data_IF_051322083439
#
_entry.id   IF_051322083439
#
_cell.length_a   1.000
_cell.length_b   1.000
_cell.length_c   1.000
_cell.angle_alpha   90.00
_cell.angle_beta   90.00
_cell.angle_gamma   90.00
#
_symmetry.space_group_name_H-M   'P 1'
#
loop_
_entity.id
_entity.type
_entity.pdbx_description
1 polymer ?
#
# COMPACT_ATOMS: atom_id res chain seq x y z
N UNK A 1 -60.69 -50.13 -83.93
CA UNK A 1 -59.70 -49.40 -83.97
C UNK A 1 -59.92 -48.41 -82.46
N UNK A 2 -59.40 -49.30 -81.37
CA UNK A 2 -59.44 -48.29 -80.02
C UNK A 2 -57.91 -47.21 -80.07
N UNK A 3 -58.17 -46.05 -79.81
CA UNK A 3 -57.10 -45.21 -80.21
C UNK A 3 -56.60 -45.34 -78.43
N UNK A 4 -55.75 -46.09 -77.90
CA UNK A 4 -54.77 -45.89 -76.58
C UNK A 4 -54.18 -44.28 -76.13
N UNK A 5 -55.71 -43.89 -75.43
CA UNK A 5 -55.13 -42.45 -74.70
C UNK A 5 -53.75 -42.70 -74.10
N UNK A 6 -53.39 -41.68 -74.02
CA UNK A 6 -51.59 -41.82 -73.31
C UNK A 6 -51.73 -41.47 -72.01
N UNK A 7 -51.36 -42.42 -70.90
CA UNK A 7 -51.76 -42.05 -69.89
C UNK A 7 -50.44 -41.21 -68.82
N UNK A 8 -49.85 -40.80 -69.62
CA UNK A 8 -47.96 -41.21 -69.25
C UNK A 8 -47.67 -39.79 -68.83
N UNK A 9 -48.83 -38.63 -68.70
CA UNK A 9 -48.28 -37.51 -68.50
C UNK A 9 -48.65 -37.21 -67.12
N UNK A 10 -49.65 -37.49 -66.06
CA UNK A 10 -49.89 -38.04 -64.99
C UNK A 10 -48.89 -38.28 -64.10
N UNK A 11 -47.85 -39.26 -64.65
CA UNK A 11 -47.09 -39.79 -63.62
C UNK A 11 -45.83 -38.62 -63.48
N UNK A 12 -45.76 -38.45 -64.46
CA UNK A 12 -44.43 -37.10 -64.81
C UNK A 12 -44.61 -35.82 -64.00
N UNK A 13 -45.84 -35.71 -63.74
CA UNK A 13 -45.78 -34.37 -62.86
C UNK A 13 -45.51 -35.25 -60.96
N UNK A 14 -46.15 -36.21 -60.77
CA UNK A 14 -45.94 -36.95 -59.76
C UNK A 14 -44.47 -37.37 -58.94
N UNK A 15 -43.81 -37.45 -60.43
CA UNK A 15 -42.51 -37.59 -59.77
C UNK A 15 -41.46 -36.26 -59.63
N UNK A 16 -42.01 -35.70 -60.59
CA UNK A 16 -41.70 -33.86 -59.90
C UNK A 16 -41.50 -33.48 -58.53
N UNK A 17 -42.91 -33.95 -58.21
CA UNK A 17 -43.88 -33.25 -56.97
C UNK A 17 -43.23 -34.28 -55.72
N UNK A 18 -42.36 -35.91 -56.11
CA UNK A 18 -42.01 -36.54 -55.29
C UNK A 18 -40.48 -35.90 -55.17
N UNK A 19 -39.76 -35.90 -56.15
CA UNK A 19 -38.22 -35.02 -55.86
C UNK A 19 -38.11 -33.56 -55.14
N UNK A 20 -39.31 -33.40 -55.87
CA UNK A 20 -39.30 -32.09 -55.26
C UNK A 20 -39.35 -31.98 -52.95
N UNK A 21 -39.86 -32.74 -52.75
CA UNK A 21 -40.39 -33.10 -51.47
C UNK A 21 -39.16 -33.46 -51.04
N UNK A 22 -38.47 -34.64 -51.62
CA UNK A 22 -37.05 -34.91 -51.24
C UNK A 22 -35.92 -34.41 -50.99
N UNK A 23 -36.14 -32.88 -51.92
CA UNK A 23 -34.86 -31.88 -51.71
C UNK A 23 -35.34 -31.40 -50.26
N UNK A 24 -36.33 -30.72 -50.51
CA UNK A 24 -36.67 -29.97 -49.14
C UNK A 24 -36.60 -30.36 -47.61
N UNK A 25 -37.04 -32.11 -47.69
CA UNK A 25 -36.76 -32.97 -46.88
C UNK A 25 -35.57 -32.85 -46.54
N UNK A 26 -34.57 -33.31 -47.49
CA UNK A 26 -33.11 -33.22 -46.64
C UNK A 26 -32.78 -31.96 -46.98
N UNK A 27 -33.07 -30.63 -47.43
CA UNK A 27 -32.96 -29.15 -46.67
C UNK A 27 -33.39 -29.06 -44.75
N UNK A 28 -34.46 -29.63 -44.55
CA UNK A 28 -35.08 -29.11 -43.27
C UNK A 28 -34.37 -30.53 -42.63
N UNK A 29 -33.75 -31.20 -42.85
CA UNK A 29 -32.85 -32.27 -42.11
C UNK A 29 -31.75 -31.57 -42.10
N UNK A 30 -31.22 -30.95 -42.74
CA UNK A 30 -29.93 -30.68 -42.65
C UNK A 30 -29.74 -29.07 -41.43
N UNK A 31 -31.31 -28.31 -41.90
CA UNK A 31 -31.11 -27.40 -40.77
C UNK A 31 -31.46 -27.55 -39.24
N UNK A 32 -32.13 -29.09 -39.34
CA UNK A 32 -32.49 -29.60 -38.23
C UNK A 32 -31.18 -29.68 -37.32
N UNK A 33 -30.18 -30.79 -37.99
CA UNK A 33 -29.22 -31.03 -37.81
C UNK A 33 -27.30 -29.66 -37.27
N UNK A 34 -27.88 -28.76 -37.90
CA UNK A 34 -27.20 -27.78 -37.80
C UNK A 34 -27.67 -26.81 -36.42
N UNK A 35 -28.89 -26.73 -36.55
CA UNK A 35 -29.55 -26.17 -35.06
C UNK A 35 -29.12 -27.26 -33.65
N UNK A 36 -29.18 -28.34 -34.07
CA UNK A 36 -28.71 -29.80 -33.20
C UNK A 36 -27.35 -29.38 -32.72
N UNK A 37 -26.24 -29.39 -33.80
CA UNK A 37 -24.89 -28.90 -33.76
C UNK A 37 -24.42 -27.59 -32.56
N UNK A 38 -25.75 -26.29 -32.75
CA UNK A 38 -25.38 -25.35 -32.09
C UNK A 38 -26.25 -25.82 -30.67
N UNK A 39 -27.32 -25.93 -30.75
CA UNK A 39 -27.99 -26.40 -29.10
C UNK A 39 -26.91 -27.23 -28.53
N UNK A 40 -25.42 -28.14 -29.04
CA UNK A 40 -25.24 -28.99 -27.97
C UNK A 40 -23.93 -28.15 -27.77
N UNK A 41 -23.19 -27.46 -28.60
CA UNK A 41 -22.28 -25.98 -28.62
C UNK A 41 -22.36 -25.11 -27.65
N UNK A 42 -23.88 -24.78 -27.45
CA UNK A 42 -24.52 -23.88 -26.33
C UNK A 42 -24.96 -24.40 -25.31
N UNK A 43 -24.80 -25.39 -25.02
CA UNK A 43 -25.06 -26.76 -23.77
C UNK A 43 -23.73 -26.93 -23.05
N UNK A 44 -22.37 -27.14 -24.27
CA UNK A 44 -21.54 -27.43 -23.80
C UNK A 44 -20.82 -25.89 -22.96
N UNK A 45 -20.84 -24.76 -23.46
CA UNK A 45 -20.41 -23.67 -23.05
C UNK A 45 -21.80 -23.42 -21.62
N UNK A 46 -22.38 -23.20 -21.66
CA UNK A 46 -23.30 -23.43 -20.37
C UNK A 46 -22.93 -24.40 -19.13
N UNK A 47 -22.32 -25.87 -19.46
CA UNK A 47 -21.44 -26.45 -18.57
C UNK A 47 -19.99 -26.08 -18.06
N UNK A 48 -19.66 -25.55 -18.98
CA UNK A 48 -18.41 -24.77 -18.65
C UNK A 48 -18.09 -23.87 -17.91
N UNK A 49 -19.39 -23.13 -17.99
CA UNK A 49 -19.72 -21.61 -17.38
C UNK A 49 -20.12 -21.83 -15.67
N UNK A 50 -21.11 -23.25 -15.85
CA UNK A 50 -21.50 -23.54 -14.63
C UNK A 50 -20.31 -23.94 -13.85
N UNK A 51 -19.68 -24.85 -14.04
CA UNK A 51 -18.04 -25.52 -13.50
C UNK A 51 -17.39 -24.34 -12.80
N UNK A 52 -17.10 -23.35 -13.72
CA UNK A 52 -16.46 -22.09 -13.54
C UNK A 52 -16.98 -21.08 -12.13
N UNK A 53 -18.14 -21.52 -12.37
CA UNK A 53 -18.94 -20.85 -11.15
C UNK A 53 -19.24 -21.62 -10.00
N UNK A 54 -19.32 -23.01 -10.25
CA UNK A 54 -18.60 -23.74 -8.97
C UNK A 54 -17.90 -23.76 -8.26
N UNK A 55 -16.61 -23.62 -9.17
CA UNK A 55 -15.04 -23.46 -8.62
C UNK A 55 -14.90 -21.97 -8.47
N UNK A 56 -15.41 -21.43 -8.54
CA UNK A 56 -15.28 -19.33 -8.01
C UNK A 56 -16.16 -19.32 -6.78
N UNK A 57 -17.25 -20.07 -6.73
CA UNK A 57 -18.04 -20.54 -5.35
C UNK A 57 -17.24 -21.11 -4.27
N UNK A 58 -16.71 -22.24 -4.53
CA UNK A 58 -15.55 -22.72 -3.53
C UNK A 58 -14.37 -21.89 -3.37
N UNK A 59 -13.99 -21.13 -3.99
CA UNK A 59 -12.65 -20.26 -3.78
C UNK A 59 -13.13 -18.89 -2.92
N UNK A 60 -14.18 -18.44 -3.19
CA UNK A 60 -14.95 -17.47 -2.37
C UNK A 60 -15.03 -18.19 -0.84
N UNK A 61 -15.67 -19.13 -0.92
CA UNK A 61 -15.92 -20.20 0.66
C UNK A 61 -14.36 -20.54 1.49
N UNK A 62 -13.36 -21.13 0.57
CA UNK A 62 -12.26 -21.32 1.23
C UNK A 62 -11.46 -19.90 1.78
N UNK A 63 -11.31 -18.79 0.87
CA UNK A 63 -10.91 -17.47 1.13
C UNK A 63 -10.87 -17.26 2.56
N UNK A 64 -12.30 -16.33 2.95
CA UNK A 64 -12.94 -16.14 4.02
C UNK A 64 -12.01 -16.93 5.51
N UNK A 65 -12.36 -18.44 5.50
CA UNK A 65 -11.82 -19.29 6.54
C UNK A 65 -9.98 -18.95 6.55
N UNK A 66 -9.05 -18.84 5.40
CA UNK A 66 -7.70 -18.72 5.59
C UNK A 66 -7.77 -17.38 6.06
N UNK A 67 -8.57 -16.41 5.93
CA UNK A 67 -7.95 -14.90 6.66
C UNK A 67 -8.20 -15.07 8.08
N UNK A 68 -9.38 -15.93 8.64
CA UNK A 68 -9.71 -15.92 9.72
C UNK A 68 -8.82 -17.14 10.41
N UNK A 69 -8.07 -17.66 9.97
CA UNK A 69 -6.93 -18.80 10.47
C UNK A 69 -5.78 -17.86 10.98
N UNK A 70 -5.25 -17.12 9.76
CA UNK A 70 -4.30 -15.70 9.61
C UNK A 70 -4.57 -14.53 10.91
N UNK A 71 -5.93 -14.01 11.05
CA UNK A 71 -6.23 -13.40 12.30
C UNK A 71 -5.95 -13.51 13.32
N UNK A 72 -6.90 -15.12 13.72
CA UNK A 72 -6.39 -15.77 14.67
C UNK A 72 -4.89 -15.98 14.86
N UNK A 73 -4.37 -16.37 14.12
CA UNK A 73 -2.80 -16.47 14.71
C UNK A 73 -2.00 -15.02 14.79
N UNK A 74 -2.37 -14.41 14.37
CA UNK A 74 -1.62 -12.97 14.46
C UNK A 74 -2.30 -12.42 16.10
N UNK A 75 -3.55 -12.40 16.27
CA UNK A 75 -3.93 -12.07 17.73
C UNK A 75 -3.72 -12.72 18.74
N UNK A 76 -3.25 -14.13 18.34
CA UNK A 76 -2.42 -15.12 19.30
C UNK A 76 -0.94 -14.87 19.67
N UNK A 77 -0.26 -14.17 18.97
CA UNK A 77 1.25 -13.86 18.90
C UNK A 77 0.95 -12.31 19.25
N UNK A 78 0.07 -11.38 19.15
CA UNK A 78 0.51 -10.10 20.25
C UNK A 78 -0.28 -10.35 21.24
N UNK A 79 -1.39 -10.94 21.97
CA UNK A 79 -1.76 -11.47 23.07
C UNK A 79 -0.49 -12.35 23.98
N UNK A 80 0.29 -13.09 23.33
CA UNK A 80 1.44 -13.58 24.18
C UNK A 80 2.46 -12.39 24.41
N UNK A 81 2.33 -11.79 23.56
CA UNK A 81 3.39 -10.99 23.19
C UNK A 81 3.38 -9.98 24.71
N UNK A 82 2.01 -8.87 24.36
CA UNK A 82 1.62 -7.96 25.52
C UNK A 82 1.53 -8.91 26.96
N UNK A 83 1.12 -10.29 26.81
CA UNK A 83 1.78 -11.03 28.54
C UNK A 83 3.14 -10.78 28.79
N UNK A 84 3.94 -11.17 28.12
CA UNK A 84 5.31 -11.17 28.09
C UNK A 84 5.59 -9.76 28.83
N UNK A 85 5.00 -8.55 28.18
CA UNK A 85 5.53 -7.40 28.42
C UNK A 85 5.10 -6.95 29.88
N UNK A 86 3.70 -7.47 30.21
CA UNK A 86 3.34 -7.50 31.33
C UNK A 86 3.47 -7.74 32.63
N UNK A 87 4.14 -9.24 32.19
CA UNK A 87 5.06 -10.06 33.48
C UNK A 87 6.63 -9.20 33.62
N UNK A 88 6.92 -9.05 33.13
CA UNK A 88 8.63 -7.86 32.55
C UNK A 88 8.01 -6.56 33.43
N UNK A 89 6.32 -5.64 33.20
CA UNK A 89 6.35 -5.11 34.03
C UNK A 89 6.32 -5.09 35.38
N UNK A 90 5.61 -5.95 35.88
CA UNK A 90 5.36 -6.69 37.32
C UNK A 90 6.82 -7.00 38.10
N UNK A 91 7.68 -7.85 36.79
CA UNK A 91 8.84 -7.79 37.86
C UNK A 91 9.30 -6.71 37.84
N UNK A 92 9.38 -5.66 36.71
CA UNK A 92 10.52 -4.60 37.51
C UNK A 92 9.62 -3.63 38.81
N UNK A 93 8.34 -3.72 38.50
CA UNK A 93 7.59 -3.45 39.54
C UNK A 93 8.10 -3.89 41.31
N UNK A 94 7.88 -5.48 41.08
CA UNK A 94 8.89 -5.73 42.65
C UNK A 94 10.07 -5.77 42.49
N UNK A 95 11.13 -5.02 41.56
CA UNK A 95 12.45 -5.42 41.86
C UNK A 95 12.34 -2.95 42.42
N UNK A 96 11.82 -2.75 41.94
CA UNK A 96 11.78 -0.85 42.26
C UNK A 96 11.49 -1.45 43.50
N UNK A 97 10.23 -1.78 44.21
CA UNK A 97 9.72 -1.90 45.50
C UNK A 97 10.72 -2.29 46.48
N UNK A 98 11.83 -3.18 45.96
CA UNK A 98 12.65 -3.91 46.79
C UNK A 98 13.74 -2.78 47.09
N UNK A 99 13.74 -1.97 45.59
CA UNK A 99 15.19 -0.76 46.22
C UNK A 99 14.39 -0.08 46.89
N UNK A 100 13.38 0.36 46.34
CA UNK A 100 12.78 1.66 48.09
C UNK A 100 12.96 1.32 48.77
N UNK A 101 12.04 0.22 49.33
CA UNK A 101 12.57 -0.25 51.12
C UNK A 101 14.38 -0.33 50.98
N UNK A 102 15.13 -0.90 50.48
CA UNK A 102 16.75 -1.09 50.44
C UNK A 102 17.02 0.81 50.96
N UNK A 103 16.87 1.42 50.31
CA UNK A 103 16.89 3.36 50.11
C UNK A 103 16.43 3.56 51.50
N UNK A 104 15.26 3.21 51.67
CA UNK A 104 14.57 3.88 53.36
C UNK A 104 15.28 3.23 54.34
N UNK A 105 16.15 1.92 54.11
CA UNK A 105 16.68 1.61 55.60
C UNK A 105 18.16 1.69 55.44
N UNK A 106 18.99 2.29 54.51
CA UNK A 106 19.94 3.32 54.35
C UNK A 106 19.90 4.67 54.74
N UNK A 107 18.84 5.12 54.14
CA UNK A 107 18.47 6.75 54.41
C UNK A 107 18.16 6.88 56.38
N UNK A 108 17.73 5.96 56.98
CA UNK A 108 17.06 5.39 58.32
C UNK A 108 18.92 5.22 59.21
N UNK A 109 19.71 4.36 58.10
CA UNK A 109 20.74 4.08 58.96
C UNK A 109 22.17 4.83 58.88
N UNK A 110 21.49 6.16 57.78
CA UNK A 110 22.51 7.53 57.61
C UNK A 110 22.25 8.71 58.43
N UNK A 111 20.67 8.88 59.01
CA UNK A 111 20.57 9.44 59.63
C UNK A 111 20.60 9.54 61.01
N UNK A 112 20.18 7.93 61.71
CA UNK A 112 21.02 8.20 62.90
C UNK A 112 22.87 8.76 63.40
N UNK A 113 23.58 8.24 62.77
CA UNK A 113 25.27 9.29 63.09
C UNK A 113 25.11 10.49 62.95
N UNK A 114 24.08 10.92 61.70
CA UNK A 114 24.30 12.27 61.44
C UNK A 114 23.87 12.93 62.74
N UNK A 115 22.83 12.96 63.10
CA UNK A 115 22.33 13.78 64.61
C UNK A 115 23.57 13.58 65.56
N UNK A 116 23.71 12.33 65.85
CA UNK A 116 25.14 12.09 66.72
C UNK A 116 26.37 13.44 66.64
N UNK A 117 26.87 12.60 65.55
CA UNK A 117 28.26 14.15 64.76
C UNK A 117 27.48 15.96 64.83
N UNK A 118 26.69 15.95 64.75
CA UNK A 118 25.64 17.76 64.23
C UNK A 118 25.63 17.68 65.61
N UNK A 119 25.46 17.14 66.66
CA UNK A 119 24.46 17.50 68.10
C UNK A 119 26.71 17.54 68.94
N UNK A 120 27.68 16.76 68.14
CA UNK A 120 28.69 16.82 68.69
C UNK A 120 29.59 17.96 67.82
N UNK A 121 29.46 18.27 66.70
CA UNK A 121 30.24 19.64 66.22
C UNK A 121 29.12 20.75 66.56
N UNK A 122 28.49 21.12 66.80
CA UNK A 122 27.64 22.04 66.85
C UNK A 122 27.71 22.80 68.39
N UNK A 123 27.68 21.72 69.19
CA UNK A 123 27.90 22.30 71.14
C UNK A 123 28.96 22.90 70.88
N UNK A 124 30.58 22.62 70.54
CA UNK A 124 31.75 23.27 70.63
C UNK A 124 31.53 24.80 69.50
N UNK A 125 31.05 24.72 68.49
CA UNK A 125 30.85 25.82 67.56
C UNK A 125 30.30 27.22 68.04
N UNK A 126 28.86 26.87 68.58
CA UNK A 126 28.25 27.33 69.93
C UNK A 126 28.97 28.08 70.77
N UNK A 127 29.71 27.36 71.68
CA UNK A 127 30.19 28.15 72.66
C UNK A 127 31.57 28.72 72.30
N UNK A 128 32.20 28.52 71.22
CA UNK A 128 32.97 29.29 70.67
C UNK A 128 32.76 30.54 69.79
N UNK A 129 31.37 30.77 69.11
CA UNK A 129 30.93 31.76 68.55
C UNK A 129 30.38 32.71 69.19
N UNK A 130 29.73 32.40 70.62
CA UNK A 130 28.87 32.81 71.94
C UNK A 130 30.63 33.76 72.89
N UNK A 131 31.21 33.32 73.14
CA UNK A 131 32.74 33.79 73.56
C UNK A 131 33.30 34.65 72.54
N UNK A 132 33.43 34.64 71.49
CA UNK A 132 33.64 35.90 70.72
C UNK A 132 33.04 37.09 70.56
N UNK A 133 31.82 36.83 70.76
CA UNK A 133 30.51 38.04 70.77
C UNK A 133 30.68 38.91 72.08
N UNK A 134 31.73 38.83 73.15
CA UNK A 134 31.80 39.61 74.28
C UNK A 134 32.85 40.45 73.89
N UNK A 135 34.32 40.70 72.42
CA UNK A 135 35.06 41.01 72.38
C UNK A 135 34.57 42.46 71.93
N UNK A 136 34.90 43.28 72.73
CA UNK A 136 34.58 44.68 72.16
C UNK A 136 35.87 45.17 71.38
N UNK A 137 36.21 45.58 70.25
CA UNK A 137 36.84 46.36 69.38
C UNK A 137 36.29 46.64 68.10
N UNK A 138 35.56 48.15 67.76
CA UNK A 138 36.42 49.27 67.68
C UNK A 138 37.39 49.18 66.91
N UNK A 139 36.96 50.33 65.83
CA UNK A 139 37.83 50.50 64.54
C UNK A 139 37.36 49.35 63.31
N UNK A 140 37.21 50.25 61.92
CA UNK A 140 37.55 51.73 61.30
C UNK A 140 36.91 51.47 60.27
N UNK A 141 35.92 52.30 59.52
CA UNK A 141 35.23 52.84 57.87
C UNK A 141 36.44 52.91 56.87
N UNK A 142 36.61 52.03 56.40
CA UNK A 142 37.41 51.90 55.39
C UNK A 142 36.71 51.60 53.80
N UNK A 143 36.55 52.29 52.50
CA UNK A 143 35.52 52.00 51.86
C UNK A 143 36.79 51.12 50.61
N UNK A 144 36.68 49.80 50.28
CA UNK A 144 37.14 48.97 48.49
C UNK A 144 37.85 47.82 49.47
N UNK A 145 38.45 47.20 48.55
CA UNK A 145 37.56 46.59 47.09
C UNK A 145 36.96 45.35 46.86
N UNK A 146 35.74 45.83 45.91
CA UNK A 146 35.25 44.38 45.05
C UNK A 146 35.97 42.94 45.32
N UNK A 147 35.76 42.29 46.30
CA UNK A 147 35.98 40.91 46.18
C UNK A 147 34.81 40.20 45.39
N UNK A 148 35.06 40.34 44.09
CA UNK A 148 34.36 39.18 43.19
C UNK A 148 33.98 37.74 43.59
N UNK A 149 33.34 37.63 44.67
CA UNK A 149 32.46 36.30 44.82
C UNK A 149 31.97 35.64 43.41
N UNK A 150 33.31 34.98 43.01
CA UNK A 150 33.05 33.20 42.29
C UNK A 150 31.73 32.01 43.22
N UNK A 151 30.72 32.91 42.23
CA UNK A 151 29.52 31.57 41.74
C UNK A 151 30.10 30.76 41.40
N UNK A 152 30.03 29.68 41.41
CA UNK A 152 30.15 28.58 40.01
C UNK A 152 28.71 28.66 39.19
N UNK A 153 28.42 29.37 38.63
CA UNK A 153 27.39 29.52 38.19
C UNK A 153 27.36 28.58 36.74
N UNK A 154 26.86 27.18 36.63
CA UNK A 154 27.19 26.26 35.92
C UNK A 154 26.02 24.93 36.05
N UNK A 155 24.47 25.85 35.19
CA UNK A 155 23.78 24.81 35.38
C UNK A 155 23.06 25.59 33.41
N UNK A 156 23.60 24.71 32.66
CA UNK A 156 22.46 25.25 31.50
C UNK A 156 21.66 25.24 31.92
N UNK A 157 20.23 25.89 31.93
CA UNK A 157 18.96 25.65 31.38
C UNK A 157 18.51 25.73 29.91
N UNK A 158 18.24 24.29 29.60
CA UNK A 158 18.18 24.60 28.21
C UNK A 158 15.85 25.17 28.53
N UNK A 159 16.07 26.23 27.94
CA UNK A 159 14.63 26.95 27.53
C UNK A 159 15.52 27.15 26.03
N UNK A 160 14.34 26.26 25.86
CA UNK A 160 13.62 26.33 24.82
C UNK A 160 13.47 27.70 24.00
N UNK A 161 14.67 28.19 22.56
CA UNK A 161 13.82 28.97 21.33
C UNK A 161 14.41 27.83 20.63
N UNK A 162 13.30 27.62 19.52
CA UNK A 162 12.82 28.59 18.51
C UNK A 162 14.16 28.98 17.47
N UNK A 163 14.04 28.17 16.38
CA UNK A 163 15.04 28.45 14.88
C UNK A 163 16.00 29.52 15.20
N UNK A 164 17.00 28.58 14.78
CA UNK A 164 17.79 28.85 13.40
C UNK A 164 19.49 28.33 13.75
N UNK A 165 19.98 27.46 12.77
CA UNK A 165 21.21 27.01 12.36
C UNK A 165 21.69 25.71 13.02
N UNK A 166 21.23 24.32 12.34
CA UNK A 166 22.28 23.49 12.90
C UNK A 166 23.16 23.11 11.67
N UNK A 167 24.22 23.51 11.70
CA UNK A 167 25.43 23.02 10.96
C UNK A 167 26.39 22.71 11.96
N UNK A 168 27.27 22.37 11.85
CA UNK A 168 28.99 21.62 12.59
C UNK A 168 28.43 21.67 14.22
N UNK A 169 28.65 19.97 14.19
CA UNK A 169 29.53 19.10 15.26
C UNK A 169 29.11 17.42 15.23
N UNK A 170 30.03 17.39 13.90
CA UNK A 170 29.67 15.95 13.71
C UNK A 170 31.29 15.63 14.12
N UNK A 171 31.04 14.65 15.74
CA UNK A 171 32.02 13.92 16.30
C UNK A 171 32.18 12.74 15.63
N UNK A 172 34.07 13.03 15.49
CA UNK A 172 35.03 12.76 15.66
C UNK A 172 34.66 11.40 16.36
N UNK A 173 34.52 9.65 15.52
CA UNK A 173 34.86 8.49 15.77
C UNK A 173 35.81 7.83 14.54
N UNK A 174 37.14 8.44 14.65
CA UNK A 174 38.45 7.98 13.86
C UNK A 174 38.55 6.99 14.42
N UNK A 175 38.05 5.57 13.82
CA UNK A 175 38.44 4.51 14.19
C UNK A 175 39.93 3.73 13.25
N UNK A 176 41.01 3.83 13.85
CA UNK A 176 42.32 4.05 12.76
C UNK A 176 42.50 2.60 12.58
N UNK A 177 42.01 1.53 11.58
CA UNK A 177 42.53 0.42 10.68
C UNK A 177 42.87 0.59 9.38
N UNK A 178 44.03 0.73 9.38
CA UNK A 178 44.87 0.40 8.31
C UNK A 178 44.57 0.21 7.15
N UNK A 179 44.38 1.24 5.59
CA UNK A 179 45.20 1.29 4.37
C UNK A 179 45.95 0.00 4.38
N UNK A 180 46.07 -0.49 3.17
CA UNK A 180 47.00 -0.81 2.20
C UNK A 180 46.47 -0.59 1.12
N UNK A 181 47.44 0.38 0.74
CA UNK A 181 47.93 0.68 -1.13
C UNK A 181 48.98 -0.45 -0.99
N UNK A 182 48.52 -1.02 -2.32
CA UNK A 182 49.56 -1.38 -3.04
C UNK A 182 48.77 -2.00 -4.52
N UNK A 183 49.07 -1.09 -5.64
CA UNK A 183 49.16 -0.95 -6.72
C UNK A 183 49.57 -2.33 -7.34
N UNK A 184 48.70 -2.82 -8.54
CA UNK A 184 48.87 -3.44 -9.70
C UNK A 184 47.97 -3.64 -10.85
N UNK A 185 48.61 -3.24 -12.05
CA UNK A 185 47.55 -2.84 -13.28
C UNK A 185 47.32 -4.75 -13.68
N UNK A 186 46.26 -5.00 -13.99
CA UNK A 186 46.13 -5.40 -15.34
C UNK A 186 44.95 -5.69 -15.95
N UNK A 187 44.63 -5.40 -17.51
CA UNK A 187 43.52 -5.13 -17.90
C UNK A 187 42.62 -6.78 -18.27
N UNK A 188 41.02 -6.57 -18.02
CA UNK A 188 40.18 -7.09 -19.05
C UNK A 188 38.77 -6.65 -18.38
N UNK A 189 38.26 -6.73 -19.62
CA UNK A 189 36.89 -5.91 -20.62
C UNK A 189 35.50 -6.79 -19.54
N UNK A 190 34.98 -5.96 -19.08
CA UNK A 190 33.28 -6.33 -18.98
C UNK A 190 33.27 -4.59 -18.60
N UNK A 191 32.23 -4.07 -19.83
CA UNK A 191 31.54 -2.96 -19.17
C UNK A 191 29.93 -2.99 -18.50
N UNK A 192 30.11 -2.71 -17.34
CA UNK A 192 28.56 -2.40 -16.61
C UNK A 192 28.89 -1.08 -15.58
N UNK A 193 27.99 -0.18 -16.09
CA UNK A 193 28.03 1.18 -15.76
C UNK A 193 28.41 1.04 -14.23
N UNK A 194 29.56 1.64 -13.60
CA UNK A 194 30.29 2.13 -12.77
C UNK A 194 29.63 3.65 -12.84
N UNK A 195 28.75 4.16 -11.96
CA UNK A 195 28.17 5.17 -11.47
C UNK A 195 29.70 6.22 -10.63
N UNK A 196 29.73 7.47 -10.81
CA UNK A 196 30.68 7.54 -10.23
C UNK A 196 30.16 8.38 -8.93
N UNK A 197 31.00 8.00 -8.16
CA UNK A 197 30.46 8.20 -6.33
C UNK A 197 30.77 9.90 -6.24
N UNK A 198 29.77 10.72 -6.74
CA UNK A 198 30.05 12.61 -6.45
C UNK A 198 29.41 12.35 -4.85
N UNK A 199 29.69 13.25 -3.85
CA UNK A 199 29.48 13.83 -2.95
C UNK A 199 27.97 14.30 -3.48
N UNK A 200 26.44 13.77 -2.53
CA UNK A 200 25.17 14.03 -3.56
C UNK A 200 24.72 14.64 -2.38
N UNK A 201 24.37 15.74 -1.94
CA UNK A 201 23.72 16.42 -0.70
C UNK A 201 22.25 15.42 -0.92
N UNK A 202 22.32 15.00 0.75
CA UNK A 202 20.78 13.99 0.41
C UNK A 202 19.63 13.88 0.10
N UNK A 203 19.22 15.43 -0.09
CA UNK A 203 17.67 15.60 -0.21
C UNK A 203 17.50 15.67 -1.40
N UNK A 204 18.20 16.33 -2.53
CA UNK A 204 17.80 16.08 -4.03
C UNK A 204 18.16 14.92 -4.57
N UNK A 205 19.05 13.63 -3.83
CA UNK A 205 19.45 12.98 -4.34
C UNK A 205 18.03 11.43 -4.75
N UNK A 206 17.36 11.66 -3.96
CA UNK A 206 16.25 10.51 -3.68
C UNK A 206 15.14 10.59 -4.51
N UNK A 207 14.87 11.56 -4.83
CA UNK A 207 13.46 11.73 -5.82
C UNK A 207 14.23 12.05 -7.32
N UNK A 208 15.33 12.04 -7.80
CA UNK A 208 16.38 11.66 -8.74
C UNK A 208 16.07 10.18 -9.19
N UNK A 209 16.52 9.58 -8.22
CA UNK A 209 16.55 7.37 -7.80
C UNK A 209 15.57 7.34 -8.47
N UNK A 210 14.37 7.48 -7.68
CA UNK A 210 12.70 7.13 -7.73
C UNK A 210 12.12 7.78 -8.77
N UNK A 211 12.48 7.84 -10.16
CA UNK A 211 11.80 8.49 -11.44
C UNK A 211 11.85 6.66 -11.90
N UNK A 212 10.34 6.78 -12.23
CA UNK A 212 9.34 5.84 -12.79
C UNK A 212 10.38 5.19 -14.31
N UNK A 213 10.46 6.43 -15.47
CA UNK A 213 11.28 6.45 -16.65
C UNK A 213 11.03 5.14 -17.53
N UNK A 214 9.67 5.65 -17.67
CA UNK A 214 8.71 4.47 -18.28
C UNK A 214 8.69 3.17 -18.07
N UNK A 215 8.77 2.67 -16.76
CA UNK A 215 8.99 0.87 -16.41
C UNK A 215 7.39 1.22 -16.02
N UNK A 216 6.86 -0.14 -16.11
CA UNK A 216 5.28 -0.78 -15.55
C UNK A 216 5.18 -0.03 -13.94
N UNK A 217 3.83 -0.34 -13.29
CA UNK A 217 4.22 0.68 -11.84
C UNK A 217 4.76 -0.63 -11.16
N UNK A 218 4.69 -1.69 -11.89
CA UNK A 218 4.73 -3.31 -10.98
C UNK A 218 6.75 -3.26 -11.10
N UNK A 219 7.33 -3.11 -11.90
CA UNK A 219 9.06 -3.65 -12.24
C UNK A 219 8.84 -1.70 -11.44
N UNK A 220 8.71 -0.43 -11.52
CA UNK A 220 8.77 0.69 -10.98
C UNK A 220 8.64 0.35 -9.27
N UNK A 221 8.11 -0.12 -8.68
CA UNK A 221 7.56 -0.60 -7.26
C UNK A 221 8.99 -1.47 -6.96
N UNK A 222 9.44 -2.25 -7.33
CA UNK A 222 10.36 -3.58 -7.95
C UNK A 222 11.89 -2.72 -7.76
N UNK A 223 12.30 -1.82 -8.77
CA UNK A 223 13.15 -0.91 -8.79
C UNK A 223 13.17 -0.01 -7.26
N UNK A 224 12.00 0.51 -6.54
CA UNK A 224 12.42 1.45 -5.63
C UNK A 224 12.62 0.79 -4.59
N UNK A 225 11.76 -0.69 -4.46
CA UNK A 225 12.17 -1.83 -2.80
C UNK A 225 13.91 -1.89 -3.39
N UNK A 226 14.45 -2.12 -4.44
CA UNK A 226 16.06 -2.09 -4.19
C UNK A 226 16.64 -1.12 -3.57
N UNK A 227 16.15 0.17 -3.93
CA UNK A 227 16.92 1.58 -3.34
C UNK A 227 16.70 1.45 -2.04
N UNK A 228 15.41 1.10 -1.89
CA UNK A 228 15.15 1.34 -0.25
C UNK A 228 16.06 0.60 0.30
N UNK A 229 16.02 -1.01 -0.11
CA UNK A 229 17.47 -1.97 0.43
C UNK A 229 18.34 -1.42 0.48
N UNK A 230 19.03 -0.49 -0.44
CA UNK A 230 20.28 0.26 -0.02
C UNK A 230 20.40 1.23 0.92
N UNK A 231 18.98 1.75 0.81
CA UNK A 231 18.99 3.19 1.67
C UNK A 231 18.94 3.05 3.45
N UNK A 232 18.32 1.69 3.85
CA UNK A 232 17.85 0.94 4.77
C UNK A 232 19.34 0.33 4.75
N UNK A 233 19.88 -0.06 4.07
CA UNK A 233 21.20 -0.43 4.55
C UNK A 233 22.64 0.34 5.25
N UNK A 234 22.00 2.04 4.63
CA UNK A 234 22.50 3.05 4.70
C UNK A 234 22.37 3.69 6.29
N UNK A 235 21.54 3.23 6.74
CA UNK A 235 21.16 3.74 8.23
C UNK A 235 20.43 5.07 8.40
N UNK A 236 19.78 5.16 6.91
CA UNK A 236 19.15 6.62 6.70
C UNK A 236 17.33 6.06 7.73
N UNK A 237 17.03 6.42 8.83
CA UNK A 237 16.09 6.05 9.19
C UNK A 237 14.71 6.58 8.64
N UNK A 238 14.53 7.12 7.75
CA UNK A 238 13.32 8.04 7.74
C UNK A 238 12.41 7.55 6.18
N UNK A 239 11.09 6.42 6.50
CA UNK A 239 10.42 6.15 5.47
C UNK A 239 9.84 6.67 5.15
N UNK A 240 9.14 7.63 5.34
CA UNK A 240 7.98 9.08 5.02
C UNK A 240 8.80 9.55 3.68
N UNK A 241 10.18 10.34 3.50
CA UNK A 241 10.09 11.08 2.55
C UNK A 241 10.02 10.11 1.19
N UNK A 242 10.72 8.92 1.43
CA UNK A 242 11.24 7.63 0.41
C UNK A 242 9.53 7.54 -0.51
N UNK A 243 8.69 7.50 0.50
CA UNK A 243 7.10 7.20 -0.25
C UNK A 243 7.17 8.28 -0.78
N UNK A 244 6.98 9.76 -0.04
CA UNK A 244 6.75 10.73 -1.22
C UNK A 244 7.62 10.91 -2.54
N UNK A 245 9.02 10.64 -2.12
CA UNK A 245 9.70 10.51 -3.52
C UNK A 245 9.65 10.00 -4.48
N UNK A 246 8.86 8.42 -3.72
CA UNK A 246 8.38 7.34 -5.33
C UNK A 246 6.95 7.84 -5.52
N UNK A 247 5.96 8.59 -5.04
CA UNK A 247 4.95 9.43 -5.69
C UNK A 247 4.65 10.00 -6.47
N UNK A 248 6.02 11.33 -6.53
CA UNK A 248 6.42 12.19 -7.22
C UNK A 248 7.41 11.70 -8.20
N UNK A 249 7.65 10.82 -7.85
CA UNK A 249 8.25 9.58 -9.67
C UNK A 249 7.51 9.48 -10.38
N UNK A 250 6.32 9.00 -10.08
CA UNK A 250 5.38 8.19 -11.02
C UNK A 250 5.12 8.79 -12.31
N UNK A 251 5.04 8.50 -13.81
CA UNK A 251 5.59 9.44 -14.68
C UNK A 251 3.59 10.10 -14.84
N UNK A 252 3.06 8.95 -15.02
CA UNK A 252 1.04 9.44 -15.10
C UNK A 252 0.77 10.72 -13.47
N UNK A 253 0.56 11.21 -14.21
CA UNK A 253 -0.47 12.50 -13.04
C UNK A 253 -2.06 11.76 -12.70
N UNK A 254 -2.28 11.07 -13.35
CA UNK A 254 -3.77 10.06 -13.15
C UNK A 254 -3.33 9.23 -12.05
N UNK A 255 -2.63 8.47 -12.50
CA UNK A 255 -2.02 7.47 -11.66
C UNK A 255 -1.52 7.88 -9.81
N UNK A 256 -0.81 8.96 -10.26
CA UNK A 256 -0.15 9.80 -9.37
C UNK A 256 -0.95 10.53 -8.15
N UNK A 257 -2.32 10.90 -8.79
CA UNK A 257 -3.49 11.91 -7.72
C UNK A 257 -4.36 10.25 -7.23
N UNK A 258 -4.26 9.31 -8.02
CA UNK A 258 -5.05 8.17 -7.63
C UNK A 258 -4.28 7.30 -6.12
N UNK A 259 -2.96 7.56 -6.24
CA UNK A 259 -1.85 6.81 -5.50
C UNK A 259 -2.11 7.85 -4.01
N UNK A 260 -1.90 9.06 -4.47
CA UNK A 260 -2.32 10.45 -3.72
C UNK A 260 -3.55 10.15 -1.98
N UNK A 261 -3.95 9.98 -3.23
CA UNK A 261 -5.84 10.26 -2.32
C UNK A 261 -6.01 8.59 -1.91
N UNK A 262 -5.43 7.61 -2.32
CA UNK A 262 -5.49 6.58 -1.65
C UNK A 262 -4.68 6.53 -0.42
N UNK A 263 -3.08 6.65 -0.39
CA UNK A 263 -2.23 7.14 0.80
C UNK A 263 -2.82 7.84 1.39
N UNK A 264 -3.48 8.91 1.79
CA UNK A 264 -4.39 9.67 2.38
C UNK A 264 -5.29 9.06 3.38
N UNK A 265 -6.22 7.89 2.99
CA UNK A 265 -6.36 6.89 3.59
C UNK A 265 -6.00 5.74 4.40
N UNK A 266 -4.99 5.60 3.66
CA UNK A 266 -4.60 4.34 4.09
C UNK A 266 -3.03 5.28 4.82
N UNK A 267 -2.67 5.84 5.37
CA UNK A 267 -1.21 6.21 5.51
C UNK A 267 0.18 6.27 4.79
N UNK A 268 0.74 7.28 4.60
CA UNK A 268 2.31 7.26 4.30
C UNK A 268 3.27 6.59 4.44
N UNK A 269 3.14 5.28 4.82
CA UNK A 269 3.79 4.17 5.22
C UNK A 269 4.09 3.06 3.90
N UNK A 270 5.46 3.36 3.84
CA UNK A 270 5.89 1.70 2.84
C UNK A 270 4.89 0.79 2.64
N UNK A 271 4.37 0.40 3.78
CA UNK A 271 3.48 -1.03 3.47
C UNK A 271 2.16 -0.55 2.89
N UNK A 272 1.74 0.79 3.46
CA UNK A 272 0.71 0.85 2.86
C UNK A 272 0.59 1.38 1.09
N UNK A 273 2.19 1.82 0.83
CA UNK A 273 2.11 1.99 -0.64
C UNK A 273 2.20 0.73 -1.89
N UNK A 274 2.66 -0.50 -0.92
CA UNK A 274 2.87 -1.63 -1.30
C UNK A 274 1.39 -2.31 -1.93
N UNK A 275 0.68 -2.13 -0.57
CA UNK A 275 -0.76 -2.36 -0.86
C UNK A 275 -1.76 -1.83 -1.38
N UNK A 276 -1.66 -0.51 -1.79
CA UNK A 276 -2.07 0.09 -2.95
C UNK A 276 -1.76 0.37 -4.16
N UNK A 277 -0.93 0.10 -4.56
CA UNK A 277 -0.16 -0.31 -5.79
C UNK A 277 -0.80 -2.05 -6.23
N UNK A 278 -0.50 -2.67 -5.69
CA UNK A 278 -1.45 -4.14 -5.48
C UNK A 278 -2.61 -3.84 -5.97
N UNK A 279 -3.41 -3.02 -5.41
CA UNK A 279 -4.73 -3.01 -5.63
C UNK A 279 -5.55 -2.19 -6.72
N UNK A 280 -4.26 -1.32 -7.32
CA UNK A 280 -4.47 -0.71 -9.05
C UNK A 280 -4.03 -1.25 -9.56
N UNK A 281 -2.72 -2.35 -9.68
CA UNK A 281 -2.61 -3.73 -10.76
C UNK A 281 -3.76 -4.18 -10.83
N UNK A 282 -4.24 -4.63 -9.78
CA UNK A 282 -5.08 -5.96 -9.70
C UNK A 282 -6.77 -5.53 -10.56
N UNK A 283 -6.66 -4.56 -10.26
CA UNK A 283 -8.03 -3.75 -11.01
C UNK A 283 -7.88 -3.29 -11.98
N UNK A 284 -6.55 -2.81 -12.48
CA UNK A 284 -5.92 -2.58 -13.88
C UNK A 284 -6.10 -4.34 -14.66
N UNK A 285 -5.71 -4.66 -14.43
CA UNK A 285 -6.56 -5.63 -15.26
C UNK A 285 -8.01 -6.78 -15.65
N UNK A 286 -8.43 -6.66 -14.28
CA UNK A 286 -9.93 -6.62 -14.38
C UNK A 286 -10.58 -6.03 -15.45
N UNK A 287 -10.02 -4.56 -15.50
CA UNK A 287 -11.07 -4.02 -16.65
C UNK A 287 -10.18 -3.78 -17.82
N UNK A 288 -9.02 -4.53 -18.30
CA UNK A 288 -8.43 -4.81 -19.42
C UNK A 288 -9.36 -5.95 -19.85
N UNK A 289 -9.89 -7.05 -19.08
CA UNK A 289 -10.25 -8.17 -19.43
C UNK A 289 -11.81 -8.33 -20.33
N UNK A 290 -12.70 -7.50 -19.02
CA UNK A 290 -14.10 -7.11 -19.46
C UNK A 290 -14.25 -6.44 -20.53
N UNK A 291 -13.28 -5.92 -21.03
CA UNK A 291 -13.14 -4.79 -22.76
C UNK A 291 -12.75 -5.37 -23.65
N UNK A 292 -12.16 -6.98 -23.75
CA UNK A 292 -12.18 -7.84 -24.65
C UNK A 292 -12.98 -8.80 -25.04
N UNK A 293 -14.98 -8.50 -24.28
CA UNK A 293 -15.20 -9.56 -24.55
C UNK A 293 -15.62 -9.58 -26.34
N UNK A 294 -15.94 -10.88 -26.41
CA UNK A 294 -16.05 -11.21 -27.99
C UNK A 294 -16.66 -10.58 -28.54
N UNK A 295 -16.72 -9.10 -29.47
CA UNK A 295 -17.35 -8.80 -30.54
C UNK A 295 -17.59 -9.49 -31.69
N UNK A 296 -19.18 -10.35 -31.98
CA UNK A 296 -19.12 -10.92 -32.59
C UNK A 296 -19.29 -10.13 -33.63
N UNK A 297 -18.13 -10.46 -34.96
CA UNK A 297 -18.48 -10.21 -36.05
C UNK A 297 -19.31 -10.18 -36.94
N UNK A 298 -20.31 -8.96 -37.41
CA UNK A 298 -21.06 -8.57 -38.48
C UNK A 298 -20.35 -8.37 -39.90
N UNK A 299 -20.58 -8.53 -40.60
CA UNK A 299 -19.24 -8.61 -41.40
C UNK A 299 -20.10 -7.61 -42.38
N UNK A 300 -18.69 -6.70 -42.86
CA UNK A 300 -19.15 -5.67 -44.01
C UNK A 300 -18.03 -6.07 -45.24
N UNK A 301 -18.12 -6.48 -46.25
CA UNK A 301 -16.69 -6.41 -46.85
C UNK A 301 -17.08 -5.39 -47.73
N UNK A 302 -15.56 -4.68 -48.13
CA UNK A 302 -14.94 -3.70 -49.50
C UNK A 302 -13.41 -3.27 -48.89
N UNK A 303 -13.16 -3.93 -50.02
CA UNK A 303 -12.13 -3.17 -50.96
C UNK A 303 -11.32 -2.12 -49.94
N UNK A 304 -10.16 -1.73 -50.40
CA UNK A 304 -8.71 -2.25 -51.49
C UNK A 304 -7.59 -1.29 -50.84
N UNK A 305 -6.51 -2.92 -50.61
CA UNK A 305 -4.91 -2.30 -51.27
C UNK A 305 -4.78 -0.72 -51.01
N UNK A 306 -2.83 -0.67 -50.54
CA UNK A 306 -2.34 0.07 -50.30
C UNK A 306 -1.13 0.38 -49.79
N UNK A 307 0.27 -0.21 -49.81
CA UNK A 307 1.54 -0.37 -49.00
C UNK A 307 2.01 0.77 -48.76
N UNK A 308 2.40 1.36 -47.97
CA UNK A 308 4.10 1.74 -47.31
C UNK A 308 4.16 1.92 -46.40
N UNK A 309 5.20 1.85 -45.37
CA UNK A 309 5.53 2.44 -43.79
C UNK A 309 6.62 3.28 -43.90
N UNK A 310 6.18 4.59 -43.03
CA UNK A 310 6.47 4.99 -42.30
C UNK A 310 5.75 6.26 -41.36
N UNK A 311 6.85 6.20 -40.26
CA UNK A 311 6.42 6.85 -39.60
C UNK A 311 5.71 7.65 -38.38
N UNK A 312 5.63 7.45 -36.83
CA UNK A 312 5.57 8.38 -35.94
C UNK A 312 4.71 9.87 -36.34
N UNK A 313 3.81 9.79 -35.60
CA UNK A 313 3.03 10.97 -34.90
C UNK A 313 1.45 10.91 -34.54
N UNK A 314 1.23 10.15 -33.37
CA UNK A 314 0.24 10.25 -32.40
C UNK A 314 -0.63 11.54 -32.54
N UNK A 315 -1.40 11.55 -33.30
CA UNK A 315 -2.44 12.26 -33.43
C UNK A 315 -3.42 11.86 -32.71
N UNK A 316 -4.22 12.58 -31.89
CA UNK A 316 -5.26 12.65 -30.65
C UNK A 316 -6.52 11.98 -31.94
N UNK A 317 -7.37 10.95 -32.07
CA UNK A 317 -8.37 11.07 -32.65
C UNK A 317 -9.48 11.90 -32.05
N UNK A 318 -10.14 12.45 -32.97
CA UNK A 318 -11.76 13.08 -33.17
C UNK A 318 -12.49 12.38 -31.91
N UNK A 319 -12.98 12.61 -30.79
CA UNK A 319 -14.10 12.10 -30.25
C UNK A 319 -15.35 12.53 -31.14
N UNK A 320 -15.90 11.32 -31.74
CA UNK A 320 -17.01 10.79 -32.42
C UNK A 320 -18.07 11.43 -31.33
N UNK A 321 -18.86 12.63 -31.94
CA UNK A 321 -20.21 13.25 -31.49
C UNK A 321 -21.05 11.73 -31.38
N UNK A 322 -21.57 11.40 -30.29
CA UNK A 322 -22.31 10.22 -29.90
C UNK A 322 -23.85 10.65 -30.65
N UNK A 323 -24.27 9.82 -31.24
CA UNK A 323 -25.70 10.21 -31.85
C UNK A 323 -26.74 10.41 -30.27
N UNK A 324 -27.64 11.50 -31.01
CA UNK A 324 -28.42 11.62 -29.69
C UNK A 324 -29.54 10.31 -30.37
N UNK A 325 -29.81 9.79 -28.97
CA UNK A 325 -31.20 8.67 -29.13
C UNK A 325 -32.34 9.67 -28.49
N UNK A 326 -33.30 10.02 -29.27
CA UNK A 326 -34.71 9.90 -29.16
C UNK A 326 -34.94 9.47 -27.96
N UNK A 327 -35.17 9.77 -26.28
CA UNK A 327 -36.04 9.78 -25.27
C UNK A 327 -37.06 9.45 -26.04
N UNK A 328 -37.65 7.92 -26.02
CA UNK A 328 -39.11 7.73 -26.04
C UNK A 328 -40.03 7.47 -24.49
N UNK A 329 -40.44 8.37 -24.19
CA UNK A 329 -40.99 8.30 -23.01
C UNK A 329 -41.79 6.85 -22.80
N UNK A 330 -41.54 6.98 -21.39
CA UNK A 330 -41.88 5.46 -21.45
C UNK A 330 -43.67 5.17 -21.51
N UNK A 331 -44.04 4.12 -21.89
CA UNK A 331 -45.55 4.01 -22.20
C UNK A 331 -46.28 3.69 -20.94
N UNK A 332 -47.38 3.69 -20.84
CA UNK A 332 -48.00 3.72 -19.60
C UNK A 332 -48.27 2.21 -18.75
N UNK A 333 -47.87 0.81 -20.12
CA UNK A 333 -48.11 -0.49 -19.44
C UNK A 333 -46.35 -0.75 -18.64
N UNK A 334 -45.53 0.13 -18.87
CA UNK A 334 -44.21 -0.17 -18.62
C UNK A 334 -43.88 0.73 -16.68
N UNK A 335 -44.93 1.64 -16.96
CA UNK A 335 -44.96 2.44 -15.37
C UNK A 335 -46.20 1.47 -14.59
N UNK A 336 -47.11 0.92 -14.88
CA UNK A 336 -47.60 -0.09 -14.56
C UNK A 336 -46.97 -1.12 -13.64
N UNK A 337 -46.35 -1.48 -14.24
CA UNK A 337 -44.91 -2.69 -13.82
C UNK A 337 -44.38 -2.43 -13.19
N UNK A 338 -43.55 -1.59 -13.10
CA UNK A 338 -42.85 -0.77 -12.27
C UNK A 338 -43.83 -0.60 -10.76
N UNK A 339 -44.77 0.00 -10.95
CA UNK A 339 -45.86 0.46 -9.45
C UNK A 339 -46.57 -1.25 -8.85
N UNK A 340 -46.58 -2.26 -9.85
CA UNK A 340 -46.52 -3.63 -9.30
C UNK A 340 -45.78 -4.21 -8.10
N UNK A 341 -44.35 -4.00 -9.51
CA UNK A 341 -43.51 -4.32 -8.12
C UNK A 341 -42.72 -3.93 -6.77
N UNK A 342 -43.24 -2.48 -6.98
CA UNK A 342 -43.53 -1.92 -5.50
C UNK A 342 -44.22 -2.21 -4.55
N UNK A 343 -45.79 -2.76 -4.99
CA UNK A 343 -46.14 -3.48 -4.02
C UNK A 343 -46.44 -4.69 -3.05
N UNK A 344 -45.49 -5.79 -4.13
CA UNK A 344 -44.99 -7.44 -3.61
C UNK A 344 -43.97 -7.63 -2.31
N UNK A 345 -43.85 -6.39 -1.62
CA UNK A 345 -42.94 -6.33 -0.18
C UNK A 345 -43.31 -6.31 0.69
N UNK A 346 -44.56 -7.43 1.45
CA UNK A 346 -45.17 -7.10 2.70
C UNK A 346 -44.07 -7.77 3.46
N UNK A 347 -43.86 -7.62 4.90
CA UNK A 347 -43.44 -8.28 6.01
C UNK A 347 -42.16 -8.76 6.35
N UNK A 348 -41.05 -8.26 6.74
CA UNK A 348 -40.37 -8.13 8.20
C UNK A 348 -40.73 -7.83 9.36
N UNK A 349 -41.74 -8.90 9.64
CA UNK A 349 -41.61 -8.94 11.21
C UNK A 349 -40.58 -9.54 11.74
N UNK A 350 -40.21 -8.47 12.49
CA UNK A 350 -38.68 -9.37 13.47
C UNK A 350 -39.20 -9.75 14.65
N UNK A 351 -39.98 -10.56 15.22
CA UNK A 351 -40.39 -10.64 16.83
C UNK A 351 -38.98 -10.86 17.32
N UNK A 352 -39.36 -10.17 18.23
CA UNK A 352 -38.41 -9.86 19.97
C UNK A 352 -38.81 -10.99 20.48
N UNK A 353 -37.49 -12.20 20.77
CA UNK A 353 -38.04 -12.85 21.77
C UNK A 353 -36.63 -12.58 22.95
#
# INVERSE_FOLDING_TARGET
MEKATRSRDQNATSILWAHQIRRENVEIVHQLDDTRAELASTTSTVNDLKQRIEELSHQVEIRPCHVDEILQGIEGRFNESLQTVLDRIKALETENNLLKRKLEFLERRSASPATTLRSRVDAPVQTIVFDSANGSLGLDNGPGPESEILVPDSMPMDKAQAQQQYHFVRSLSETTWGSPSLSGEQESQSQTNRIPERNIEPDESVGQLMKQNGRTLVDYLSHAERIQSRMLQSGVGQKTPMVEAFVQGVDGPSTRTMLEERLRFAGYSWQALTGVIHDIVEKSEVRMVEKSGPVEGNGSIGSTTGRTPAENQSKCRPKRKRRFIPIVPADEEELLEIRASRQVWPGTEVHVG
#
